data_IF_400078330966
#
_entry.id   IF_400078330966
#
_cell.length_a   1.000
_cell.length_b   1.000
_cell.length_c   1.000
_cell.angle_alpha   90.00
_cell.angle_beta   90.00
_cell.angle_gamma   90.00
#
_symmetry.space_group_name_H-M   'P 1'
#
loop_
_entity.id
_entity.type
_entity.pdbx_description
1 polymer ?
#
# COMPACT_ATOMS: atom_id res chain seq x y z
N UNK A 1 38.66 7.97 -38.47
CA UNK A 1 38.13 9.50 -38.51
C UNK A 1 36.98 9.63 -37.77
N UNK A 2 36.42 8.36 -36.68
CA UNK A 2 34.87 8.93 -36.70
C UNK A 2 35.04 8.72 -34.54
N UNK A 3 36.28 8.79 -33.82
CA UNK A 3 36.24 8.76 -32.57
C UNK A 3 36.32 9.43 -31.71
N UNK A 4 36.83 11.43 -32.39
CA UNK A 4 36.91 12.53 -32.01
C UNK A 4 35.92 13.15 -31.44
N UNK A 5 35.02 12.87 -33.11
CA UNK A 5 33.45 13.62 -33.04
C UNK A 5 32.75 13.25 -31.91
N UNK A 6 32.77 12.20 -31.43
CA UNK A 6 31.88 11.27 -30.06
C UNK A 6 32.36 11.63 -28.81
N UNK A 7 33.42 11.76 -28.63
CA UNK A 7 34.36 11.95 -27.56
C UNK A 7 34.40 13.50 -27.14
N UNK A 8 33.85 14.47 -28.38
CA UNK A 8 33.76 16.03 -27.90
C UNK A 8 32.25 16.35 -27.37
N UNK A 9 31.33 15.20 -27.88
CA UNK A 9 29.68 15.14 -28.12
C UNK A 9 29.47 14.35 -26.27
N UNK A 10 30.03 13.94 -25.66
CA UNK A 10 29.79 13.43 -24.55
C UNK A 10 30.13 13.16 -23.67
N UNK A 11 31.83 14.19 -23.72
CA UNK A 11 32.28 15.26 -22.97
C UNK A 11 31.19 16.48 -22.32
N UNK A 12 31.29 17.40 -23.44
CA UNK A 12 30.11 18.30 -23.69
C UNK A 12 28.64 17.95 -22.83
N UNK A 13 27.89 16.77 -23.49
CA UNK A 13 26.71 16.25 -22.81
C UNK A 13 27.17 16.05 -21.28
N UNK A 14 27.94 15.22 -21.10
CA UNK A 14 27.88 15.48 -18.93
C UNK A 14 28.09 16.86 -18.54
N UNK A 15 28.97 17.32 -19.16
CA UNK A 15 29.20 19.09 -18.38
C UNK A 15 28.06 19.39 -18.36
N UNK A 16 27.18 19.15 -19.60
CA UNK A 16 25.89 20.07 -19.83
C UNK A 16 24.76 19.36 -18.63
N UNK A 17 25.34 18.32 -18.57
CA UNK A 17 24.09 17.83 -17.55
C UNK A 17 24.58 18.07 -15.91
N UNK A 18 25.67 18.23 -15.86
CA UNK A 18 26.42 18.80 -14.63
C UNK A 18 26.26 20.31 -14.04
N UNK A 19 25.44 20.77 -15.24
CA UNK A 19 26.15 22.35 -15.25
C UNK A 19 27.38 23.07 -14.98
N UNK A 20 28.42 22.42 -15.86
CA UNK A 20 29.72 23.04 -15.93
C UNK A 20 30.11 23.69 -17.25
N UNK A 21 31.43 24.76 -16.84
CA UNK A 21 31.87 24.96 -18.13
C UNK A 21 32.75 23.96 -19.10
N UNK A 22 32.75 24.11 -20.23
CA UNK A 22 33.92 23.63 -21.25
C UNK A 22 34.89 23.61 -20.75
N UNK A 23 35.37 24.44 -19.82
CA UNK A 23 37.09 24.69 -19.67
C UNK A 23 37.00 23.93 -18.09
N UNK A 24 36.17 23.41 -17.38
CA UNK A 24 35.93 22.68 -16.41
C UNK A 24 37.32 21.54 -15.75
N UNK A 25 38.25 21.21 -15.11
CA UNK A 25 38.95 20.45 -14.58
C UNK A 25 38.24 18.86 -14.19
N UNK A 26 38.77 18.06 -14.69
CA UNK A 26 38.57 16.15 -13.88
C UNK A 26 38.13 16.32 -12.56
N UNK A 27 39.31 17.08 -12.17
CA UNK A 27 38.56 16.77 -10.34
C UNK A 27 37.54 17.51 -10.74
N UNK A 28 37.09 18.81 -11.36
CA UNK A 28 35.76 19.66 -11.18
C UNK A 28 34.28 18.54 -11.89
N UNK A 29 35.05 18.32 -12.78
CA UNK A 29 34.07 16.89 -12.94
C UNK A 29 33.42 16.34 -11.90
N UNK A 30 34.55 15.23 -11.57
CA UNK A 30 34.15 14.51 -10.46
C UNK A 30 34.00 15.05 -9.40
N UNK A 31 34.22 15.82 -8.97
CA UNK A 31 33.43 16.26 -7.83
C UNK A 31 31.90 16.67 -7.99
N UNK A 32 31.85 17.29 -8.86
CA UNK A 32 30.17 17.37 -9.51
C UNK A 32 29.56 16.24 -9.84
N UNK A 33 29.76 15.40 -10.47
CA UNK A 33 29.58 13.95 -10.53
C UNK A 33 28.72 13.67 -8.95
N UNK A 34 30.09 14.15 -8.30
CA UNK A 34 29.64 13.03 -6.91
C UNK A 34 28.41 13.87 -6.23
N UNK A 35 28.46 15.41 -6.25
CA UNK A 35 27.58 16.18 -5.46
C UNK A 35 26.37 15.90 -6.31
N UNK A 36 26.17 15.67 -7.57
CA UNK A 36 24.73 15.20 -8.13
C UNK A 36 24.47 13.70 -7.88
N UNK A 37 24.77 12.95 -8.11
CA UNK A 37 24.26 11.78 -7.27
C UNK A 37 23.94 11.45 -5.75
N UNK A 38 24.91 12.60 -4.87
CA UNK A 38 24.68 12.43 -3.67
C UNK A 38 23.37 12.99 -3.53
N UNK A 39 23.16 14.74 -4.09
CA UNK A 39 21.46 15.06 -4.34
C UNK A 39 20.61 14.36 -4.41
N UNK A 40 20.84 13.39 -5.71
CA UNK A 40 20.17 12.38 -6.56
C UNK A 40 19.18 11.12 -5.27
N UNK A 41 20.39 11.01 -4.69
CA UNK A 41 19.90 10.21 -3.31
C UNK A 41 19.21 10.25 -2.17
N UNK A 42 19.35 11.66 -2.46
CA UNK A 42 18.51 12.23 -1.09
C UNK A 42 16.94 11.60 -1.60
N UNK A 43 16.11 12.42 0.13
CA UNK A 43 14.84 12.61 -0.29
C UNK A 43 14.54 13.48 -0.94
N UNK A 44 14.02 13.99 -2.08
CA UNK A 44 13.97 15.05 -3.25
C UNK A 44 12.85 15.31 -3.85
N UNK A 45 12.52 15.76 -4.97
CA UNK A 45 11.56 16.33 -5.50
C UNK A 45 10.78 15.47 -6.94
N UNK A 46 12.17 14.89 -7.25
CA UNK A 46 11.60 14.35 -8.06
C UNK A 46 10.59 13.07 -7.75
N UNK A 47 10.25 12.25 -8.83
CA UNK A 47 10.15 10.89 -8.62
C UNK A 47 11.26 9.95 -8.38
N UNK A 48 10.89 8.58 -7.86
CA UNK A 48 11.99 7.21 -7.49
C UNK A 48 12.94 7.26 -9.12
N UNK A 49 11.56 6.88 -9.99
CA UNK A 49 11.64 6.59 -11.42
C UNK A 49 12.47 7.81 -12.09
N UNK A 50 12.28 8.52 -11.42
CA UNK A 50 13.12 9.76 -12.30
C UNK A 50 14.20 10.09 -11.59
N UNK A 51 14.63 10.08 -10.28
CA UNK A 51 15.93 10.35 -9.73
C UNK A 51 16.79 8.95 -10.34
N UNK A 52 16.21 7.50 -10.38
CA UNK A 52 16.98 6.46 -10.86
C UNK A 52 17.36 6.71 -12.28
N UNK A 53 16.57 6.71 -13.48
CA UNK A 53 16.61 7.47 -14.47
C UNK A 53 18.01 7.95 -14.82
N UNK A 54 17.86 9.83 -13.86
CA UNK A 54 18.57 10.22 -14.14
C UNK A 54 20.09 9.91 -13.17
N UNK A 55 19.80 8.64 -12.54
CA UNK A 55 21.35 7.94 -11.94
C UNK A 55 21.79 7.39 -13.17
N UNK A 56 21.13 6.45 -13.60
CA UNK A 56 21.64 5.56 -14.51
C UNK A 56 22.06 6.27 -15.86
N UNK A 57 21.45 7.47 -16.51
CA UNK A 57 21.90 8.08 -16.98
C UNK A 57 23.26 8.83 -16.88
N UNK A 58 23.51 9.43 -15.91
CA UNK A 58 24.55 9.94 -15.56
C UNK A 58 25.84 9.39 -15.22
N UNK A 59 25.62 8.00 -14.49
CA UNK A 59 26.69 7.04 -14.94
C UNK A 59 27.46 6.43 -15.90
N UNK A 60 26.31 6.53 -16.86
CA UNK A 60 26.12 5.65 -18.22
C UNK A 60 27.47 7.17 -19.07
N UNK A 61 27.11 8.41 -18.70
CA UNK A 61 28.10 9.40 -19.59
C UNK A 61 29.18 9.35 -18.97
N UNK A 62 29.29 9.40 -17.71
CA UNK A 62 30.52 9.23 -16.56
C UNK A 62 30.98 8.34 -17.15
N UNK A 63 30.91 6.98 -16.69
CA UNK A 63 31.58 5.97 -17.61
C UNK A 63 32.30 5.84 -18.86
N UNK A 64 31.58 6.98 -19.57
CA UNK A 64 32.12 7.10 -20.84
C UNK A 64 32.96 8.02 -20.87
N UNK A 65 32.63 8.77 -20.56
CA UNK A 65 34.06 10.34 -20.06
C UNK A 65 34.89 9.63 -19.76
N UNK A 66 34.97 8.75 -17.93
CA UNK A 66 36.06 8.37 -17.71
C UNK A 66 37.38 7.37 -18.40
N UNK A 67 36.83 6.22 -19.05
CA UNK A 67 37.18 5.57 -19.95
C UNK A 67 38.33 6.45 -20.91
N UNK A 68 37.21 6.93 -21.61
CA UNK A 68 38.11 8.11 -22.54
C UNK A 68 39.50 8.87 -22.34
N UNK A 69 39.10 9.61 -20.65
CA UNK A 69 39.86 10.06 -20.40
C UNK A 69 41.21 9.33 -20.06
N UNK A 70 41.05 7.64 -19.14
CA UNK A 70 42.30 7.50 -18.92
C UNK A 70 43.03 6.64 -20.11
N UNK A 71 42.27 6.00 -21.41
CA UNK A 71 42.95 5.89 -22.92
C UNK A 71 43.85 7.28 -23.07
N UNK A 72 43.58 8.27 -23.10
CA UNK A 72 44.14 9.34 -23.59
C UNK A 72 45.75 9.39 -22.55
N UNK A 73 45.49 9.87 -20.97
CA UNK A 73 46.50 9.68 -20.53
C UNK A 73 47.42 7.94 -20.51
N UNK A 74 46.64 7.14 -21.14
CA UNK A 74 47.76 6.06 -21.02
C UNK A 74 48.42 6.13 -22.57
N UNK A 75 47.49 6.96 -23.20
CA UNK A 75 48.26 7.49 -24.70
C UNK A 75 49.34 8.44 -24.45
N UNK A 76 49.39 8.97 -23.81
CA UNK A 76 50.50 10.17 -23.39
C UNK A 76 51.80 9.23 -22.35
N UNK A 77 51.39 8.15 -21.62
CA UNK A 77 52.24 7.15 -21.03
C UNK A 77 53.18 6.27 -21.70
N UNK A 78 53.34 6.60 -22.77
CA UNK A 78 53.72 5.71 -24.04
C UNK A 78 55.02 6.26 -24.42
N UNK A 79 55.98 6.11 -22.56
CA UNK A 79 57.56 5.74 -22.53
C UNK A 79 57.43 4.38 -22.31
N UNK A 80 58.18 3.21 -23.72
CA UNK A 80 59.27 2.53 -23.79
C UNK A 80 59.01 1.37 -22.79
N UNK A 81 58.24 0.68 -21.87
CA UNK A 81 57.89 -0.56 -21.04
C UNK A 81 56.83 -1.47 -21.97
N UNK A 82 57.87 -2.83 -22.15
CA UNK A 82 57.20 -3.69 -22.97
C UNK A 82 56.38 -4.37 -21.85
N UNK A 83 55.33 -4.61 -21.75
CA UNK A 83 54.09 -5.11 -20.84
C UNK A 83 55.04 -6.71 -20.66
N UNK A 84 54.79 -7.23 -19.54
CA UNK A 84 55.04 -9.02 -19.20
C UNK A 84 53.50 -9.64 -19.95
N UNK A 85 54.13 -10.76 -20.35
CA UNK A 85 53.51 -11.72 -21.22
C UNK A 85 52.03 -11.86 -20.94
N UNK A 86 51.47 -11.98 -19.50
CA UNK A 86 49.80 -12.21 -18.64
C UNK A 86 49.89 -11.09 -18.21
N UNK A 87 50.38 -9.67 -18.85
CA UNK A 87 49.96 -8.69 -18.19
C UNK A 87 48.23 -8.27 -18.65
N UNK A 88 48.44 -8.41 -20.28
CA UNK A 88 47.29 -8.29 -21.43
C UNK A 88 46.19 -8.89 -21.07
N UNK A 89 46.26 -10.32 -20.42
CA UNK A 89 45.16 -11.05 -20.15
C UNK A 89 44.35 -10.05 -18.82
N UNK A 90 45.12 -10.10 -17.79
CA UNK A 90 44.76 -9.49 -16.48
C UNK A 90 44.41 -7.96 -17.16
N UNK A 91 44.77 -7.13 -17.44
CA UNK A 91 44.18 -5.96 -18.12
C UNK A 91 43.06 -5.80 -19.28
N UNK A 92 43.17 -6.95 -19.65
CA UNK A 92 41.36 -7.19 -20.40
C UNK A 92 40.41 -7.69 -19.02
N UNK A 93 40.58 -8.45 -18.55
CA UNK A 93 39.78 -8.81 -17.25
C UNK A 93 39.70 -7.72 -16.35
N UNK A 94 40.60 -6.72 -16.17
CA UNK A 94 40.20 -5.56 -15.68
C UNK A 94 39.09 -4.90 -15.84
N UNK A 95 39.42 -4.48 -17.29
CA UNK A 95 38.74 -3.55 -18.13
C UNK A 95 37.31 -4.89 -17.70
N UNK A 96 36.89 -5.65 -17.89
CA UNK A 96 35.40 -6.34 -17.44
C UNK A 96 34.89 -5.61 -16.29
N UNK A 97 35.87 -5.92 -15.21
CA UNK A 97 35.18 -6.21 -13.76
C UNK A 97 35.05 -4.62 -14.06
N UNK A 98 35.49 -3.31 -13.92
CA UNK A 98 35.38 -1.82 -14.14
C UNK A 98 34.03 -1.90 -14.74
N UNK A 99 33.75 -2.78 -15.73
CA UNK A 99 32.10 -2.15 -16.41
C UNK A 99 30.85 -2.79 -15.27
N UNK A 100 31.87 -4.36 -15.05
CA UNK A 100 30.34 -4.64 -13.88
C UNK A 100 30.48 -3.35 -12.70
N UNK A 101 31.57 -3.18 -12.16
CA UNK A 101 31.62 -1.99 -11.04
C UNK A 101 30.69 -0.71 -11.13
N UNK A 102 30.92 0.19 -12.01
CA UNK A 102 29.96 0.75 -12.41
C UNK A 102 28.60 0.33 -12.74
N UNK A 103 28.35 -0.66 -12.84
CA UNK A 103 26.64 -1.08 -13.14
C UNK A 103 26.44 -1.32 -11.34
N UNK A 104 26.98 -1.85 -10.67
CA UNK A 104 26.79 -1.99 -9.49
C UNK A 104 26.44 -0.85 -8.27
N UNK A 105 27.63 -0.04 -8.70
CA UNK A 105 27.60 1.45 -8.31
C UNK A 105 26.45 2.35 -8.51
N UNK A 106 26.02 1.65 -9.90
CA UNK A 106 24.56 2.40 -10.08
C UNK A 106 23.37 2.05 -9.43
N UNK A 107 23.43 0.79 -8.87
CA UNK A 107 22.76 -0.28 -7.89
C UNK A 107 22.90 0.02 -6.80
N UNK A 108 23.67 0.70 -6.72
CA UNK A 108 23.93 1.05 -4.99
C UNK A 108 23.14 2.11 -4.84
N UNK A 109 23.57 3.23 -5.42
CA UNK A 109 22.72 4.63 -5.16
C UNK A 109 21.28 4.61 -5.56
N UNK A 110 21.05 3.49 -6.47
CA UNK A 110 19.13 3.23 -6.72
C UNK A 110 18.90 2.68 -5.05
N UNK A 111 19.35 1.93 -4.49
CA UNK A 111 19.06 1.31 -3.43
C UNK A 111 19.13 2.41 -1.93
N UNK A 112 19.97 3.27 -2.33
CA UNK A 112 20.16 4.20 -1.59
C UNK A 112 19.02 5.16 -1.67
N UNK A 113 18.85 5.65 -2.25
CA UNK A 113 17.25 6.58 -3.08
C UNK A 113 16.22 5.92 -2.66
N UNK A 114 16.56 4.72 -2.50
CA UNK A 114 14.91 3.99 -1.93
C UNK A 114 15.02 3.66 -0.59
N UNK A 115 15.99 3.30 -0.48
CA UNK A 115 15.91 3.19 1.26
C UNK A 115 15.41 4.28 1.98
N UNK A 116 16.18 6.00 1.35
CA UNK A 116 15.75 7.14 2.10
C UNK A 116 14.80 7.58 1.93
N UNK A 117 14.05 7.22 0.66
CA UNK A 117 12.63 7.92 0.85
C UNK A 117 11.78 7.15 1.28
N UNK A 118 11.89 5.69 1.66
CA UNK A 118 10.70 4.84 2.10
C UNK A 118 11.00 5.52 3.64
N UNK A 119 12.39 5.13 4.07
CA UNK A 119 12.44 5.93 5.70
C UNK A 119 11.73 7.30 5.89
N UNK A 120 11.92 8.58 4.42
CA UNK A 120 11.54 9.23 5.05
C UNK A 120 9.73 9.38 5.11
N UNK A 121 9.51 8.45 4.15
CA UNK A 121 7.67 8.16 3.98
C UNK A 121 7.30 7.65 5.50
N UNK A 122 8.24 6.69 5.81
CA UNK A 122 7.47 6.27 7.42
C UNK A 122 7.48 7.24 8.42
N UNK A 123 8.84 7.88 8.44
CA UNK A 123 8.86 8.61 9.59
C UNK A 123 7.69 9.86 9.64
N UNK A 124 7.29 10.39 8.55
CA UNK A 124 6.06 11.20 8.25
C UNK A 124 4.86 10.40 9.35
N UNK A 125 4.71 9.16 8.79
CA UNK A 125 3.53 8.35 8.63
C UNK A 125 3.87 7.62 10.22
N UNK A 126 4.64 7.76 10.57
CA UNK A 126 5.02 7.91 12.12
C UNK A 126 4.27 8.68 13.17
N UNK A 127 4.85 9.98 12.61
CA UNK A 127 4.01 11.28 12.84
C UNK A 127 2.84 11.56 13.16
N UNK A 128 2.10 10.87 12.13
CA UNK A 128 0.65 11.11 11.76
C UNK A 128 -0.14 10.16 12.82
N UNK A 129 0.93 9.03 12.59
CA UNK A 129 0.28 8.04 13.71
C UNK A 129 0.29 8.33 15.17
N UNK A 130 0.98 8.81 15.40
CA UNK A 130 1.58 9.64 16.89
C UNK A 130 0.50 10.59 17.28
N UNK A 131 0.17 11.36 16.48
CA UNK A 131 -0.91 12.39 16.77
C UNK A 131 -2.46 11.86 16.89
N UNK A 132 -2.13 10.37 16.28
CA UNK A 132 -3.79 9.69 16.68
C UNK A 132 -3.80 8.68 17.83
N UNK A 133 -3.05 8.61 17.86
CA UNK A 133 -2.66 7.60 19.14
C UNK A 133 -2.98 8.12 20.24
N UNK A 134 -2.50 9.18 20.77
CA UNK A 134 -2.76 9.81 21.97
C UNK A 134 -1.54 9.63 22.80
N UNK A 135 -0.31 8.93 22.42
CA UNK A 135 0.90 8.45 23.02
C UNK A 135 0.35 6.83 24.26
N UNK A 136 -0.54 6.13 24.26
CA UNK A 136 -0.95 5.30 24.55
C UNK A 136 -0.23 3.90 23.92
N UNK A 137 0.63 3.93 23.08
CA UNK A 137 0.82 3.09 22.36
C UNK A 137 2.65 2.57 22.67
N UNK A 138 2.64 2.20 24.19
CA UNK A 138 4.10 1.51 24.46
C UNK A 138 4.11 0.27 24.68
N UNK A 139 4.99 -0.65 24.64
CA UNK A 139 5.43 -1.69 24.65
C UNK A 139 4.57 -2.98 23.80
N UNK A 140 4.21 -2.89 22.84
CA UNK A 140 3.29 -3.48 21.72
C UNK A 140 4.11 -4.66 20.88
N UNK A 141 4.05 -5.66 21.06
CA UNK A 141 5.11 -6.66 20.54
C UNK A 141 4.97 -6.65 18.75
N UNK A 142 6.17 -6.92 17.61
CA UNK A 142 5.86 -6.55 16.62
C UNK A 142 5.18 -8.43 16.15
N UNK A 143 4.58 -8.15 15.29
CA UNK A 143 4.53 -9.60 15.17
C UNK A 143 4.59 -9.79 13.24
N UNK A 144 5.16 -10.62 12.52
CA UNK A 144 5.31 -10.74 10.96
C UNK A 144 3.73 -10.62 10.32
N UNK A 145 2.81 -11.13 10.95
CA UNK A 145 1.70 -10.97 10.62
C UNK A 145 0.47 -9.63 10.99
N UNK A 146 1.00 -8.87 11.70
CA UNK A 146 0.64 -7.59 11.96
C UNK A 146 0.26 -6.87 10.91
N UNK A 147 1.06 -6.71 9.36
CA UNK A 147 0.64 -5.52 8.49
C UNK A 147 -0.68 -6.83 8.19
N UNK A 148 -0.60 -7.99 7.78
CA UNK A 148 -1.79 -8.54 7.48
C UNK A 148 -2.80 -7.99 7.70
N UNK A 149 -3.16 -8.36 9.26
CA UNK A 149 -4.28 -8.33 9.97
C UNK A 149 -4.67 -6.34 10.17
N UNK A 150 -3.78 -5.82 10.02
CA UNK A 150 -4.00 -4.16 9.92
C UNK A 150 -4.84 -4.11 8.78
N UNK A 151 -4.45 -4.72 7.65
CA UNK A 151 -5.01 -4.38 6.30
C UNK A 151 -6.57 -4.97 6.22
N UNK A 152 -6.61 -6.02 6.70
CA UNK A 152 -7.79 -6.47 6.62
C UNK A 152 -9.22 -6.09 7.93
N UNK A 153 -8.26 -5.48 8.84
CA UNK A 153 -8.60 -4.09 10.01
C UNK A 153 -9.46 -3.02 9.30
N UNK A 154 -8.58 -2.34 8.06
CA UNK A 154 -8.93 -1.37 7.40
C UNK A 154 -10.01 -1.73 6.32
N UNK A 155 -10.02 -3.09 6.10
CA UNK A 155 -10.88 -2.95 4.95
C UNK A 155 -12.44 -3.51 5.72
N UNK A 156 -12.66 -4.23 6.82
CA UNK A 156 -13.42 -4.26 7.56
C UNK A 156 -14.12 -3.03 8.13
N UNK A 157 -13.46 -1.80 8.43
CA UNK A 157 -14.08 -0.55 9.04
C UNK A 157 -14.69 -0.11 7.49
N UNK A 158 -14.22 -0.03 6.98
CA UNK A 158 -14.74 0.22 5.33
C UNK A 158 -15.75 -0.08 5.29
N UNK A 159 -15.76 -1.48 5.06
CA UNK A 159 -17.22 -1.79 4.79
C UNK A 159 -18.08 -1.81 6.10
N UNK A 160 -17.98 -2.00 7.14
CA UNK A 160 -19.25 -1.32 8.28
C UNK A 160 -19.56 0.00 7.98
N UNK A 161 -18.52 0.76 8.21
CA UNK A 161 -19.05 2.18 8.16
C UNK A 161 -20.30 2.23 6.61
N UNK A 162 -20.04 1.50 5.93
CA UNK A 162 -21.02 1.45 4.41
C UNK A 162 -22.12 1.08 4.87
N UNK A 163 -22.37 -0.15 6.10
CA UNK A 163 -23.55 -0.76 6.81
C UNK A 163 -23.84 0.37 8.06
N UNK A 164 -23.13 0.92 8.70
CA UNK A 164 -23.80 1.95 9.36
C UNK A 164 -25.04 2.81 8.62
N UNK A 165 -24.29 3.81 7.57
CA UNK A 165 -24.76 4.33 6.67
C UNK A 165 -26.24 3.77 5.98
N UNK A 166 -26.18 2.38 5.46
CA UNK A 166 -27.46 1.83 4.98
C UNK A 166 -28.14 1.66 6.49
N UNK A 167 -28.20 1.30 7.30
CA UNK A 167 -28.86 1.18 8.97
C UNK A 167 -29.52 2.38 8.96
N UNK A 168 -28.88 4.05 8.97
CA UNK A 168 -29.33 4.97 8.90
C UNK A 168 -30.39 5.50 8.44
N UNK A 169 -30.43 5.08 6.54
CA UNK A 169 -31.34 5.10 5.93
C UNK A 169 -32.32 4.00 5.87
N UNK A 170 -31.87 2.81 6.71
CA UNK A 170 -33.25 2.04 7.29
C UNK A 170 -33.90 2.42 7.94
N UNK A 171 -33.61 3.22 9.10
CA UNK A 171 -34.07 3.60 10.56
C UNK A 171 -35.19 5.02 9.56
N UNK A 172 -34.70 5.76 9.28
CA UNK A 172 -35.90 6.73 8.44
C UNK A 172 -37.18 5.78 8.20
N UNK A 173 -36.89 4.81 6.81
CA UNK A 173 -38.02 4.34 6.22
C UNK A 173 -38.75 3.41 7.60
N UNK A 174 -37.91 2.64 8.41
CA UNK A 174 -38.87 1.76 9.86
C UNK A 174 -39.60 2.65 10.56
N UNK A 175 -39.01 4.26 10.72
CA UNK A 175 -40.14 4.59 11.60
C UNK A 175 -41.34 5.17 10.98
N UNK A 176 -41.39 4.97 9.36
CA UNK A 176 -42.50 5.61 8.91
C UNK A 176 -43.21 4.33 9.24
N UNK A 177 -42.65 3.32 8.94
CA UNK A 177 -43.66 1.53 9.04
C UNK A 177 -43.92 1.34 10.37
N UNK A 178 -43.49 1.81 11.59
CA UNK A 178 -43.64 1.69 12.86
C UNK A 178 -44.88 2.64 13.13
N UNK A 179 -44.67 3.49 12.71
CA UNK A 179 -45.93 4.50 12.84
C UNK A 179 -47.60 4.10 12.60
N UNK A 180 -47.43 3.55 10.74
CA UNK A 180 -48.61 2.73 10.42
C UNK A 180 -48.76 1.46 10.99
N UNK A 181 -47.72 0.67 11.58
CA UNK A 181 -48.01 -0.33 12.08
C UNK A 181 -48.92 -0.71 13.12
N UNK A 182 -48.19 1.01 14.02
CA UNK A 182 -48.98 1.35 15.30
C UNK A 182 -50.71 1.59 14.57
N UNK A 183 -50.83 2.65 13.55
CA UNK A 183 -52.17 2.76 13.53
C UNK A 183 -52.87 1.68 13.11
N UNK A 184 -52.47 0.52 12.12
CA UNK A 184 -52.69 -0.83 11.75
C UNK A 184 -53.92 -1.34 13.30
N UNK A 185 -52.79 -1.54 14.23
CA UNK A 185 -53.28 -2.39 15.25
C UNK A 185 -53.93 -1.14 16.19
N UNK A 186 -54.11 0.28 15.83
CA UNK A 186 -55.08 0.98 16.72
C UNK A 186 -57.19 0.58 16.04
N UNK A 187 -56.69 0.84 14.52
CA UNK A 187 -57.65 0.24 13.78
C UNK A 187 -58.35 -0.99 14.11
N UNK A 188 -57.40 -1.81 13.65
CA UNK A 188 -57.62 -3.61 14.43
C UNK A 188 -58.68 -3.49 16.01
N UNK A 189 -57.86 -2.70 16.67
CA UNK A 189 -58.61 -3.22 18.07
C UNK A 189 -59.97 -2.56 17.96
N UNK A 190 -60.31 -1.30 17.32
CA UNK A 190 -61.44 -1.04 16.81
C UNK A 190 -62.55 -1.41 16.56
N UNK A 191 -61.83 -2.62 15.29
CA UNK A 191 -62.94 -3.38 14.64
C UNK A 191 -63.08 -5.06 15.13
N UNK A 192 -62.14 -5.43 16.35
CA UNK A 192 -62.36 -6.68 16.64
C UNK A 192 -61.93 -6.75 18.31
N UNK A 193 -61.83 -5.92 18.82
CA UNK A 193 -61.37 -5.67 20.16
C UNK A 193 -59.57 -5.54 20.64
N UNK A 194 -59.29 -5.48 21.57
CA UNK A 194 -57.70 -5.60 21.99
C UNK A 194 -57.56 -7.37 22.23
N UNK A 195 -58.06 -8.10 22.36
CA UNK A 195 -57.91 -9.58 23.17
C UNK A 195 -57.95 -10.41 21.29
N UNK A 196 -58.67 -10.28 20.56
CA UNK A 196 -58.53 -10.44 19.07
C UNK A 196 -57.84 -9.81 18.44
N UNK A 197 -57.21 -8.81 18.09
CA UNK A 197 -56.38 -7.60 17.08
C UNK A 197 -55.51 -7.65 17.61
N UNK A 198 -54.63 -8.13 18.72
CA UNK A 198 -52.88 -8.54 18.62
C UNK A 198 -52.57 -9.70 18.47
N UNK A 199 -53.51 -10.65 18.81
CA UNK A 199 -52.64 -12.14 17.68
C UNK A 199 -53.03 -11.65 15.97
N UNK A 200 -54.24 -11.26 15.42
CA UNK A 200 -53.73 -11.15 13.95
C UNK A 200 -52.71 -9.86 13.85
N UNK A 201 -52.99 -8.97 14.15
CA UNK A 201 -51.30 -8.04 14.05
C UNK A 201 -50.44 -8.66 14.59
N UNK A 202 -50.01 -9.93 15.24
CA UNK A 202 -48.93 -10.41 15.13
C UNK A 202 -48.58 -11.33 13.83
N UNK A 203 -49.49 -12.36 13.59
CA UNK A 203 -49.68 -12.81 12.44
C UNK A 203 -49.19 -12.44 10.97
N UNK A 204 -49.67 -11.20 10.93
CA UNK A 204 -49.75 -10.42 9.56
C UNK A 204 -48.13 -9.54 10.07
N UNK A 205 -47.43 -8.81 10.67
CA UNK A 205 -46.30 -8.52 11.59
C UNK A 205 -44.94 -10.00 11.10
N UNK A 206 -45.44 -10.88 11.43
CA UNK A 206 -44.82 -11.97 11.38
C UNK A 206 -44.54 -12.28 10.06
N UNK A 207 -45.23 -12.62 9.27
CA UNK A 207 -45.04 -12.50 7.27
C UNK A 207 -44.73 -11.74 7.05
N UNK A 208 -44.50 -10.62 7.10
CA UNK A 208 -43.51 -9.27 6.87
C UNK A 208 -42.41 -9.49 7.08
N UNK A 209 -42.29 -9.57 8.41
CA UNK A 209 -40.25 -10.05 9.03
C UNK A 209 -39.66 -10.85 8.23
N UNK A 210 -40.46 -11.92 8.02
CA UNK A 210 -40.34 -13.38 6.79
C UNK A 210 -40.35 -13.04 5.54
N UNK A 211 -40.44 -11.82 4.54
CA UNK A 211 -40.49 -11.40 3.45
C UNK A 211 -41.44 -11.78 2.81
N UNK A 212 -42.64 -12.45 3.14
CA UNK A 212 -43.59 -12.98 2.60
C UNK A 212 -44.95 -12.34 2.36
N UNK A 213 -44.21 -11.01 1.54
CA UNK A 213 -44.97 -10.00 1.49
C UNK A 213 -46.94 -10.31 0.75
N UNK A 214 -46.88 -11.31 0.30
CA UNK A 214 -48.36 -11.65 -0.35
C UNK A 214 -49.28 -12.75 0.56
N UNK A 215 -48.25 -13.57 1.47
CA UNK A 215 -48.70 -14.33 2.29
C UNK A 215 -49.35 -13.16 3.56
N UNK A 216 -48.47 -12.30 3.62
CA UNK A 216 -49.39 -11.31 4.99
C UNK A 216 -50.89 -10.89 4.57
N UNK A 217 -50.76 -10.42 3.20
CA UNK A 217 -51.98 -9.86 2.77
C UNK A 217 -53.00 -10.67 2.68
N UNK A 218 -52.78 -11.68 2.42
CA UNK A 218 -53.69 -13.11 2.27
C UNK A 218 -54.15 -13.64 3.54
N UNK A 219 -53.41 -13.60 4.54
CA UNK A 219 -53.44 -13.56 5.78
C UNK A 219 -54.93 -12.34 6.43
N UNK A 220 -54.71 -11.65 6.05
CA UNK A 220 -55.55 -10.38 6.88
C UNK A 220 -57.06 -10.58 6.09
N UNK A 221 -56.77 -10.90 4.81
CA UNK A 221 -57.83 -10.87 3.84
C UNK A 221 -58.50 -12.52 4.57
N UNK A 222 -57.85 -13.40 5.03
CA UNK A 222 -58.65 -14.56 5.65
C UNK A 222 -59.50 -14.31 6.87
N UNK A 223 -58.27 -13.43 7.91
CA UNK A 223 -59.40 -13.29 9.13
C UNK A 223 -60.41 -12.29 9.18
N UNK A 224 -60.49 -11.81 7.80
CA UNK A 224 -61.97 -10.82 7.50
C UNK A 224 -63.07 -11.55 7.34
N UNK A 225 -62.99 -12.49 6.77
CA UNK A 225 -64.24 -13.43 6.46
C UNK A 225 -64.46 -14.28 7.53
N UNK A 226 -63.70 -14.52 8.43
CA UNK A 226 -63.72 -15.64 9.71
C UNK A 226 -64.39 -14.75 10.92
N UNK A 227 -63.94 -13.21 11.18
CA UNK A 227 -64.30 -12.69 12.74
C UNK A 227 -65.87 -11.69 11.90
N UNK A 228 -66.31 -11.43 10.81
CA UNK A 228 -67.45 -10.92 10.04
C UNK A 228 -68.41 -11.53 11.30
N UNK A 229 -68.27 -12.51 11.62
CA UNK A 229 -69.75 -13.61 11.86
C UNK A 229 -70.29 -13.27 13.38
N UNK A 230 -69.75 -12.99 14.76
CA UNK A 230 -70.29 -12.82 15.77
C UNK A 230 -70.58 -11.26 16.61
N UNK A 231 -71.00 -10.95 17.33
CA UNK A 231 -71.19 -9.87 18.21
C UNK A 231 -70.14 -8.47 18.36
N UNK A 232 -70.23 -7.45 17.57
CA UNK A 232 -69.12 -6.66 18.18
C UNK A 232 -69.72 -4.95 18.09
N UNK A 233 -69.08 -3.85 18.26
CA UNK A 233 -69.75 -3.05 18.29
C UNK A 233 -69.91 -1.89 17.79
N UNK A 234 -69.40 -2.43 16.53
CA UNK A 234 -69.68 -1.64 14.95
C UNK A 234 -70.65 -1.52 14.34
N UNK A 235 -71.27 -1.45 13.18
CA UNK A 235 -72.44 -1.82 12.14
C UNK A 235 -71.71 -2.57 10.94
N UNK A 236 -72.39 -3.52 10.68
CA UNK A 236 -71.69 -4.38 9.79
C UNK A 236 -71.07 -3.60 8.42
N UNK A 237 -71.48 -2.72 7.86
CA UNK A 237 -71.14 -1.86 6.69
C UNK A 237 -69.68 -0.90 7.29
N UNK A 238 -69.57 -0.22 8.74
CA UNK A 238 -68.66 0.27 8.81
C UNK A 238 -67.45 -0.61 9.35
N UNK A 239 -67.49 -1.51 9.59
CA UNK A 239 -66.83 -3.01 9.86
C UNK A 239 -65.79 -3.41 8.45
N UNK A 240 -66.81 -3.34 7.37
CA UNK A 240 -66.20 -4.17 5.89
C UNK A 240 -65.48 -2.43 5.43
N UNK A 241 -65.84 -1.15 5.75
CA UNK A 241 -65.45 -0.48 5.85
C UNK A 241 -63.83 -0.03 6.16
N UNK A 242 -63.76 -0.15 7.19
CA UNK A 242 -62.79 -0.10 8.07
C UNK A 242 -61.67 -1.28 7.80
N UNK A 243 -61.92 -2.93 7.31
CA UNK A 243 -61.45 -3.88 6.81
C UNK A 243 -60.77 -3.47 5.46
N UNK A 244 -61.41 -3.10 4.75
CA UNK A 244 -60.99 -2.65 3.45
C UNK A 244 -59.61 -2.00 3.81
N UNK A 245 -59.69 -0.80 4.21
CA UNK A 245 -58.79 0.29 4.71
C UNK A 245 -57.78 -0.47 4.98
N UNK A 246 -58.23 -1.46 6.22
CA UNK A 246 -56.70 -1.87 6.62
C UNK A 246 -55.78 -2.96 5.37
N UNK A 247 -56.24 -3.85 4.54
CA UNK A 247 -55.84 -4.20 3.65
C UNK A 247 -55.29 -3.18 2.77
N UNK A 248 -55.69 -2.34 2.39
CA UNK A 248 -55.21 -0.95 1.26
C UNK A 248 -53.62 -0.68 1.98
N UNK A 249 -54.05 -0.01 3.58
CA UNK A 249 -52.84 0.23 4.08
C UNK A 249 -51.88 -0.87 3.81
N UNK A 250 -52.01 -2.09 4.13
CA UNK A 250 -51.23 -3.05 4.29
C UNK A 250 -50.44 -3.41 2.96
N UNK A 251 -51.25 -3.43 1.92
CA UNK A 251 -50.33 -2.93 0.26
C UNK A 251 -49.92 -2.37 0.23
N UNK A 252 -50.02 -1.25 0.49
CA UNK A 252 -48.81 -0.08 0.56
C UNK A 252 -47.81 -0.30 1.10
N UNK A 253 -47.80 -0.88 2.33
CA UNK A 253 -46.47 -1.66 3.33
C UNK A 253 -46.21 -2.48 2.27
N UNK A 254 -46.50 -3.17 1.81
CA UNK A 254 -45.85 -4.29 1.32
C UNK A 254 -45.13 -3.84 0.01
N UNK A 255 -45.90 -2.74 -1.03
CA UNK A 255 -45.13 -2.07 -1.96
C UNK A 255 -43.94 -1.26 -1.49
N UNK A 256 -43.99 -0.21 -0.33
CA UNK A 256 -43.02 0.17 0.49
C UNK A 256 -42.05 -0.55 0.69
N UNK A 257 -42.40 -1.96 1.40
CA UNK A 257 -41.07 -2.55 1.76
C UNK A 257 -40.65 -3.00 0.38
N UNK A 258 -41.04 -3.61 -0.89
CA UNK A 258 -40.48 -3.88 -1.81
C UNK A 258 -39.71 -2.95 -2.83
N UNK A 259 -39.94 -2.07 -2.71
CA UNK A 259 -39.11 -0.97 -3.12
C UNK A 259 -37.98 -0.82 -2.30
N UNK A 260 -38.19 -0.79 -0.89
CA UNK A 260 -37.14 -0.14 0.03
C UNK A 260 -36.20 -1.74 0.20
N UNK A 261 -36.27 -2.60 -0.08
CA UNK A 261 -36.00 -4.10 0.40
C UNK A 261 -34.15 -4.23 0.27
N UNK A 262 -33.84 -3.54 -0.15
CA UNK A 262 -32.46 -3.47 0.11
C UNK A 262 -31.65 -2.57 1.06
N UNK A 263 -32.91 -2.16 1.60
CA UNK A 263 -32.68 -0.96 2.85
C UNK A 263 -33.05 -1.37 4.33
N UNK A 264 -34.57 -2.14 4.38
CA UNK A 264 -34.95 -2.62 5.54
C UNK A 264 -34.57 -4.14 5.78
N UNK A 265 -33.99 -4.37 5.42
CA UNK A 265 -33.64 -6.05 5.55
C UNK A 265 -32.04 -6.17 6.09
N UNK A 266 -31.99 -7.24 6.70
CA UNK A 266 -30.64 -7.36 7.91
C UNK A 266 -29.94 -8.48 6.24
N UNK A 267 -28.92 -8.48 6.65
CA UNK A 267 -27.83 -9.88 5.86
C UNK A 267 -28.82 -10.95 5.82
N UNK A 268 -29.36 -11.53 6.43
CA UNK A 268 -30.49 -12.56 6.76
C UNK A 268 -31.39 -12.85 5.94
N UNK A 269 -31.89 -11.23 4.91
CA UNK A 269 -33.05 -10.94 4.55
C UNK A 269 -34.18 -11.09 5.25
N UNK A 270 -34.20 -10.40 6.69
CA UNK A 270 -35.09 -10.07 7.89
C UNK A 270 -35.49 -8.68 7.56
N UNK A 271 -36.88 -8.81 7.34
CA UNK A 271 -37.27 -7.29 7.01
C UNK A 271 -37.57 -6.80 8.76
N UNK A 272 -36.55 -5.26 8.57
CA UNK A 272 -36.87 -4.54 10.15
C UNK A 272 -37.90 -4.14 9.96
N UNK A 273 -38.94 -4.15 10.87
CA UNK A 273 -40.57 -3.57 11.30
C UNK A 273 -40.15 -2.39 12.39
N UNK A 274 -39.53 -2.66 13.09
CA UNK A 274 -39.64 -1.38 14.26
C UNK A 274 -38.15 -0.85 14.41
N UNK A 275 -37.90 0.78 14.63
CA UNK A 275 -36.92 1.24 14.89
C UNK A 275 -35.78 0.28 15.64
N UNK A 276 -36.26 -0.32 17.23
CA UNK A 276 -35.70 -0.86 17.74
C UNK A 276 -34.69 -2.05 17.69
N UNK A 277 -35.45 -2.54 16.38
CA UNK A 277 -35.01 -3.35 15.36
C UNK A 277 -33.35 -2.93 14.59
N UNK A 278 -33.43 -1.66 14.45
CA UNK A 278 -32.21 -1.05 13.62
C UNK A 278 -31.38 -0.49 14.13
N UNK A 279 -31.72 -0.08 15.31
CA UNK A 279 -30.79 0.32 16.43
C UNK A 279 -29.92 -0.60 17.67
N UNK A 280 -30.78 -1.67 17.02
CA UNK A 280 -30.05 -2.99 18.01
C UNK A 280 -28.75 -3.48 17.13
N UNK A 281 -29.19 -3.68 15.96
CA UNK A 281 -28.23 -3.55 14.58
C UNK A 281 -27.00 -2.73 14.52
N UNK A 282 -27.30 -1.77 14.44
CA UNK A 282 -26.71 -0.46 14.39
C UNK A 282 -25.87 -0.27 15.64
N UNK A 283 -25.86 -0.96 16.84
CA UNK A 283 -25.08 -0.47 18.09
C UNK A 283 -24.34 -1.77 17.86
N UNK A 284 -24.90 -3.03 17.18
CA UNK A 284 -23.38 -4.35 17.11
C UNK A 284 -22.52 -3.95 16.17
N UNK A 285 -22.83 -2.97 14.81
CA UNK A 285 -22.10 -2.96 13.84
C UNK A 285 -20.88 -1.73 14.66
N UNK A 286 -21.43 -0.80 14.92
CA UNK A 286 -20.96 0.62 15.91
C UNK A 286 -20.03 -0.06 16.95
N UNK A 287 -20.26 -1.12 17.46
CA UNK A 287 -19.22 -1.99 18.59
C UNK A 287 -17.95 -2.59 17.59
N UNK A 288 -18.28 -3.27 16.67
CA UNK A 288 -17.79 -4.09 15.36
C UNK A 288 -16.67 -2.98 15.00
N UNK A 289 -17.17 -1.62 14.89
CA UNK A 289 -16.50 -1.24 13.96
C UNK A 289 -15.25 -0.45 14.90
N UNK A 290 -16.05 0.44 16.48
CA UNK A 290 -14.76 0.73 17.10
C UNK A 290 -13.98 -0.09 17.84
N UNK A 291 -14.11 -1.58 17.54
CA UNK A 291 -13.00 -2.62 18.08
C UNK A 291 -11.87 -2.74 16.82
N UNK A 292 -12.15 -2.61 15.76
CA UNK A 292 -11.54 -2.43 14.57
C UNK A 292 -10.73 -1.04 14.48
N UNK A 293 -11.47 0.02 14.35
CA UNK A 293 -10.32 1.39 14.88
C UNK A 293 -9.71 1.42 16.23
N UNK A 294 -10.01 0.98 16.86
CA UNK A 294 -9.08 0.61 18.39
C UNK A 294 -8.01 -0.44 17.96
N UNK A 295 -8.18 -1.57 17.04
CA UNK A 295 -7.12 -2.91 16.82
C UNK A 295 -6.15 -1.58 15.88
N UNK A 296 -6.69 -1.20 15.11
CA UNK A 296 -5.62 -0.40 13.42
C UNK A 296 -4.76 0.81 14.75
N UNK A 297 -5.59 1.52 15.43
CA UNK A 297 -4.76 2.29 16.01
C UNK A 297 -3.88 1.92 17.04
N UNK A 298 -4.10 0.75 17.72
CA UNK A 298 -3.25 -0.16 18.66
C UNK A 298 -2.07 -0.56 17.92
N UNK A 299 -2.06 -1.24 16.42
CA UNK A 299 -1.11 -1.48 15.49
C UNK A 299 -0.11 -1.01 15.13
N UNK A 300 -1.32 -0.31 14.54
CA UNK A 300 0.04 0.91 13.21
C UNK A 300 1.05 1.27 13.52
N UNK A 301 1.36 2.24 14.75
CA UNK A 301 2.58 3.05 14.95
C UNK A 301 3.88 1.83 15.20
N UNK A 302 3.57 0.41 15.92
CA UNK A 302 4.76 -0.17 16.07
C UNK A 302 4.65 -0.80 15.03
N UNK A 303 4.18 -0.65 14.03
CA UNK A 303 4.28 -1.51 12.74
C UNK A 303 5.10 -0.87 11.90
N UNK A 304 4.84 0.32 11.56
CA UNK A 304 5.78 1.69 10.67
C UNK A 304 6.73 1.47 11.22
N UNK A 305 7.02 1.93 13.18
CA UNK A 305 8.15 1.47 13.52
C UNK A 305 9.18 0.05 13.47
N UNK A 306 8.50 -0.74 13.23
CA UNK A 306 9.08 -1.92 13.11
C UNK A 306 9.99 -1.79 11.60
N UNK A 307 9.38 -1.73 10.92
CA UNK A 307 9.69 -1.31 8.86
C UNK A 307 10.59 -0.51 9.01
N UNK A 308 10.43 0.77 9.70
CA UNK A 308 11.41 2.00 9.72
C UNK A 308 12.84 1.56 10.12
N UNK A 309 12.83 0.61 11.45
CA UNK A 309 14.02 0.33 12.05
C UNK A 309 15.05 -1.13 11.25
N UNK A 310 13.65 -1.91 10.69
CA UNK A 310 14.17 -2.77 9.88
C UNK A 310 15.40 -2.35 8.52
N UNK A 311 14.40 -1.24 7.79
CA UNK A 311 15.07 0.02 6.89
C UNK A 311 16.50 0.30 7.26
N UNK A 312 16.18 0.71 8.53
CA UNK A 312 17.92 1.13 9.21
C UNK A 312 18.73 0.48 9.44
N UNK A 313 18.26 -0.43 9.92
CA UNK A 313 19.36 -2.12 9.64
C UNK A 313 20.16 -2.04 8.48
N UNK A 314 19.17 -2.26 7.16
CA UNK A 314 19.26 -2.34 6.03
C UNK A 314 20.80 -1.12 5.41
N UNK A 315 20.42 -0.33 5.67
CA UNK A 315 20.76 1.29 5.66
C UNK A 315 22.29 1.57 6.35
N UNK A 316 22.16 0.67 7.10
CA UNK A 316 23.84 0.12 8.11
C UNK A 316 24.20 -0.35 7.19
N UNK A 317 23.82 -1.47 6.80
CA UNK A 317 24.07 -2.76 6.04
C UNK A 317 25.27 -2.03 4.72
N UNK A 318 24.42 -1.51 4.06
CA UNK A 318 24.86 -0.63 2.93
C UNK A 318 25.84 0.45 2.81
N UNK A 319 26.21 1.13 3.80
CA UNK A 319 27.05 1.85 4.55
C UNK A 319 28.29 1.21 4.99
N UNK A 320 28.17 -0.01 5.60
CA UNK A 320 29.16 -0.92 5.94
C UNK A 320 30.07 -1.30 4.68
N UNK A 321 29.26 -1.86 3.33
CA UNK A 321 29.75 -2.27 1.99
C UNK A 321 31.04 -1.34 1.63
N UNK A 322 30.49 0.68 1.65
CA UNK A 322 31.50 1.56 1.19
C UNK A 322 30.84 2.50 0.86
N UNK A 323 31.44 3.74 1.38
CA UNK A 323 31.02 5.14 0.81
C UNK A 323 30.63 5.00 -0.54
N UNK A 324 30.03 5.94 -1.59
CA UNK A 324 30.14 6.38 -3.01
C UNK A 324 31.36 6.42 -3.05
N UNK A 325 31.63 7.74 -2.54
CA UNK A 325 33.17 8.26 -3.08
C UNK A 325 34.22 6.51 -2.73
N UNK A 326 34.44 6.29 -1.86
CA UNK A 326 35.15 4.88 -1.86
C UNK A 326 35.00 3.92 -2.96
N UNK A 327 34.11 3.60 -3.04
CA UNK A 327 33.49 2.85 -4.46
C UNK A 327 33.80 3.19 -5.64
N UNK A 328 33.56 4.64 -5.92
CA UNK A 328 33.97 5.36 -7.26
C UNK A 328 35.13 5.39 -7.68
N UNK A 329 36.12 5.86 -6.06
CA UNK A 329 37.72 5.64 -6.07
C UNK A 329 38.74 4.43 -6.45
N UNK A 330 37.98 3.22 -5.93
CA UNK A 330 38.23 1.99 -6.28
C UNK A 330 38.06 1.89 -7.49
N UNK A 331 37.03 2.19 -7.99
CA UNK A 331 36.65 1.98 -10.02
C UNK A 331 37.81 2.60 -10.82
N UNK A 332 37.97 4.26 -9.86
CA UNK A 332 39.03 5.09 -10.95
C UNK A 332 40.31 4.51 -11.08
N UNK A 333 40.74 3.99 -9.56
CA UNK A 333 42.35 3.25 -9.76
C UNK A 333 42.17 1.99 -10.44
N UNK A 334 41.67 1.23 -10.58
CA UNK A 334 41.66 0.01 -11.52
C UNK A 334 41.86 0.26 -12.48
N UNK A 335 40.68 1.34 -13.14
CA UNK A 335 40.70 1.76 -14.10
C UNK A 335 42.27 1.82 -14.71
N UNK A 336 42.36 3.53 -13.56
CA UNK A 336 43.85 3.75 -14.21
C UNK A 336 45.16 2.59 -13.82
N UNK A 337 45.38 1.61 -13.07
CA UNK A 337 45.84 0.79 -13.33
C UNK A 337 46.14 -0.48 -14.18
N UNK A 338 44.65 -0.40 -14.84
CA UNK A 338 44.62 -1.37 -15.76
C UNK A 338 45.35 -0.76 -17.05
N UNK A 339 45.69 0.61 -17.35
CA UNK A 339 46.09 1.10 -18.83
C UNK A 339 47.76 1.13 -18.47
N UNK A 340 48.28 1.24 -17.10
CA UNK A 340 49.60 1.38 -17.21
C UNK A 340 50.52 -0.06 -17.48
N UNK A 341 51.61 0.60 -17.99
CA UNK A 341 52.73 -0.80 -17.91
C UNK A 341 52.80 -1.62 -16.91
N UNK A 342 53.13 -3.07 -17.20
CA UNK A 342 52.96 -3.97 -16.14
C UNK A 342 54.37 -4.40 -16.56
N UNK A 343 55.91 -3.77 -16.77
CA UNK A 343 57.11 -4.64 -16.82
C UNK A 343 57.62 -6.06 -16.36
N UNK A 344 57.07 -6.22 -15.03
CA UNK A 344 57.43 -7.77 -14.42
C UNK A 344 56.30 -8.35 -14.03
N UNK A 345 56.75 -9.70 -13.71
CA UNK A 345 55.75 -10.95 -12.79
C UNK A 345 54.92 -10.21 -11.72
N UNK A 346 55.88 -9.54 -11.11
CA UNK A 346 55.50 -9.36 -9.74
C UNK A 346 54.66 -8.12 -9.59
N UNK A 347 54.35 -7.02 -10.78
CA UNK A 347 53.69 -6.33 -10.92
C UNK A 347 52.18 -6.86 -11.32
N UNK A 348 52.21 -7.60 -11.81
CA UNK A 348 50.80 -8.21 -12.28
C UNK A 348 50.43 -9.04 -11.66
N UNK A 349 51.18 -9.69 -10.79
CA UNK A 349 51.02 -10.61 -9.07
C UNK A 349 49.77 -9.11 -8.30
N UNK A 350 50.93 -8.23 -7.93
CA UNK A 350 50.48 -7.76 -6.77
C UNK A 350 49.37 -6.39 -7.17
N UNK A 351 48.91 -6.47 -8.47
CA UNK A 351 47.94 -6.12 -9.55
C UNK A 351 46.22 -6.88 -9.13
N UNK A 352 47.25 -8.61 -9.42
CA UNK A 352 45.53 -9.23 -9.06
C UNK A 352 45.61 -9.32 -7.40
N UNK A 353 46.23 -9.54 -6.90
CA UNK A 353 46.35 -9.57 -5.23
C UNK A 353 46.09 -8.53 -4.27
N UNK A 354 46.10 -7.34 -4.99
CA UNK A 354 45.55 -6.05 -4.52
C UNK A 354 44.36 -5.49 -5.07
N UNK A 355 44.03 -4.52 -5.64
CA UNK A 355 42.62 -4.16 -6.23
C UNK A 355 41.64 -4.96 -7.05
N UNK A 356 42.48 -5.81 -7.87
CA UNK A 356 41.82 -6.57 -8.54
C UNK A 356 40.85 -7.86 -7.82
N UNK A 357 41.32 -8.38 -6.97
CA UNK A 357 40.91 -9.02 -6.05
C UNK A 357 39.82 -8.26 -4.65
N UNK A 358 40.05 -7.04 -4.53
CA UNK A 358 39.45 -6.06 -3.47
C UNK A 358 37.45 -5.88 -4.79
N UNK A 359 38.19 -5.75 -5.68
CA UNK A 359 36.83 -5.32 -6.97
C UNK A 359 35.84 -6.42 -7.27
N UNK A 360 36.99 -7.40 -7.44
CA UNK A 360 36.03 -8.63 -7.35
C UNK A 360 35.13 -8.87 -6.56
N UNK A 361 36.07 -9.00 -4.99
CA UNK A 361 35.17 -9.43 -3.54
C UNK A 361 33.87 -8.45 -3.82
N UNK A 362 33.66 -7.07 -4.06
CA UNK A 362 32.71 -6.51 -4.14
C UNK A 362 31.24 -6.62 -5.47
N UNK A 363 32.00 -6.94 -6.32
CA UNK A 363 30.80 -7.68 -7.22
C UNK A 363 30.07 -9.11 -7.50
N UNK A 364 30.79 -9.77 -6.35
CA UNK A 364 30.55 -11.17 -6.19
C UNK A 364 29.63 -11.28 -4.71
N UNK A 365 30.10 -10.25 -3.68
CA UNK A 365 28.99 -10.34 -2.74
C UNK A 365 28.26 -9.01 -2.39
N UNK A 366 29.36 -7.95 -2.67
CA UNK A 366 28.14 -6.70 -2.30
C UNK A 366 27.10 -6.33 -2.65
N UNK A 367 27.46 -6.46 -4.38
CA UNK A 367 26.22 -6.56 -5.58
C UNK A 367 24.88 -7.08 -5.07
N UNK A 368 25.22 -8.60 -4.71
CA UNK A 368 23.86 -9.29 -4.30
C UNK A 368 23.36 -9.18 -3.02
N UNK A 369 23.99 -8.18 -1.90
CA UNK A 369 23.55 -8.28 -0.88
C UNK A 369 22.90 -6.23 -1.14
N UNK A 370 22.86 -5.82 -2.69
CA UNK A 370 22.42 -4.57 -2.46
C UNK A 370 21.03 -4.84 -3.40
N UNK A 371 21.23 -5.91 -4.21
CA UNK A 371 19.80 -6.65 -4.92
C UNK A 371 18.46 -7.10 -3.44
N UNK A 372 19.29 -7.74 -2.52
CA UNK A 372 18.67 -8.24 -1.47
C UNK A 372 18.12 -6.95 -0.50
N UNK A 373 18.91 -6.20 -0.51
CA UNK A 373 18.29 -4.75 0.40
C UNK A 373 17.04 -3.99 -0.69
N UNK A 374 17.43 -4.18 -1.77
CA UNK A 374 16.64 -3.27 -2.32
C UNK A 374 15.16 -3.98 -2.65
N UNK A 375 15.29 -5.25 -2.80
CA UNK A 375 13.90 -6.01 -2.98
C UNK A 375 13.14 -5.62 -1.56
N UNK A 376 13.97 -6.06 -0.02
CA UNK A 376 13.71 -6.21 1.28
C UNK A 376 12.49 -4.73 1.22
N UNK A 377 13.52 -3.38 0.49
CA UNK A 377 13.08 -1.71 0.87
C UNK A 377 11.74 -1.78 0.26
N UNK A 378 11.32 -2.71 -0.60
CA UNK A 378 10.75 -2.15 -1.88
C UNK A 378 9.71 -3.22 -0.94
N UNK A 379 9.95 -4.30 -0.61
CA UNK A 379 8.87 -5.81 0.43
C UNK A 379 8.23 -4.33 1.65
N UNK A 380 8.89 -4.03 1.84
CA UNK A 380 8.44 -2.87 3.30
C UNK A 380 7.78 -1.56 3.04
N UNK A 381 8.08 -0.98 1.69
CA UNK A 381 7.35 -0.03 1.20
C UNK A 381 5.81 0.03 0.44
N UNK A 382 5.81 -1.49 0.27
CA UNK A 382 4.24 -1.90 -0.48
C UNK A 382 3.07 -1.80 0.62
N UNK A 383 3.87 -2.16 1.84
CA UNK A 383 2.67 -3.23 3.03
C UNK A 383 2.67 -4.65 2.61
N UNK A 384 1.90 -4.92 3.78
CA UNK A 384 1.10 -6.32 3.57
C UNK A 384 0.41 -6.42 2.12
N UNK A 385 0.50 -6.81 1.03
CA UNK A 385 -0.53 -6.92 -0.06
C UNK A 385 -2.04 -7.96 0.79
N UNK A 386 -3.10 -6.26 0.74
CA UNK A 386 -4.16 -6.91 1.41
C UNK A 386 -4.74 -8.38 0.41
N UNK A 387 -4.56 -8.36 -0.39
CA UNK A 387 -5.45 -9.64 -1.83
C UNK A 387 -4.60 -11.24 -1.30
N UNK A 388 -3.84 -11.45 -0.59
CA UNK A 388 -2.90 -12.22 -0.22
C UNK A 388 -3.18 -12.88 0.91
N UNK A 389 -4.46 -12.72 1.40
CA UNK A 389 -5.04 -13.31 2.51
C UNK A 389 -6.04 -13.56 2.41
N UNK A 390 -6.89 -14.77 2.47
CA UNK A 390 -8.10 -15.29 2.27
C UNK A 390 -8.76 -15.06 4.50
N UNK A 391 -9.67 -14.22 3.74
CA UNK A 391 -10.21 -13.92 5.16
C UNK A 391 -10.75 -14.79 6.11
N UNK A 392 -10.87 -16.17 5.93
CA UNK A 392 -10.82 -17.30 6.83
C UNK A 392 -9.35 -17.76 7.40
N UNK A 393 -8.49 -17.63 7.11
CA UNK A 393 -7.00 -17.67 7.70
C UNK A 393 -6.60 -16.85 9.13
N UNK A 394 -7.27 -15.36 8.92
CA UNK A 394 -7.38 -14.60 9.89
C UNK A 394 -8.48 -14.92 10.75
N UNK A 395 -9.01 -15.95 11.59
CA UNK A 395 -9.94 -16.25 12.78
C UNK A 395 -9.31 -15.13 13.49
N UNK A 396 -9.53 -14.28 14.51
CA UNK A 396 -9.27 -13.81 15.76
C UNK A 396 -9.68 -14.97 16.70
N UNK A 397 -9.33 -15.22 17.61
CA UNK A 397 -9.61 -15.71 18.93
C UNK A 397 -10.13 -14.41 19.89
#
# INVERSE_FOLDING_TARGET
MNNDDNKNSEAALLRQKLRLDQTSSRQSIQKSFVSRITELMLPGILSVDEASEDIRELFKIYSMYNTAEVKELASQIKQKAKDYPDAGTVKLNASSIVYGLHTALGKYCICMLEVNRIMAQLKQDMEAAKERSHGEIENIQWSPDLPKQIAVAVRRRDALRITLKQLEDAERIVFLLDSVLRFMLLTLNGVLGEEKAKPVFDGYTAKLKAGKLKAAIDYLNEKAKIETSRFFVLKKKEKKQKWGFLVEIAELIGKLIQKCRKVVSSNDQHIFLRQSEVEAVQEDVAAQLQKNLDFIAKYELPEIRYRFDALGRQKKILSNIGSFEEILQMIETLETASFSPMPTMKDVKTFEEGLYKEALGFLEQDSIAIENILKLAQELSQGPDPEAVDEDEIAPD
#
